data_IF_333126924342
#
_entry.id   IF_333126924342
#
_cell.length_a   1.000
_cell.length_b   1.000
_cell.length_c   1.000
_cell.angle_alpha   90.00
_cell.angle_beta   90.00
_cell.angle_gamma   90.00
#
_symmetry.space_group_name_H-M   'P 1'
#
loop_
_entity.id
_entity.type
_entity.pdbx_description
1 polymer ?
#
# COMPACT_ATOMS: atom_id res chain seq x y z
N UNK A 1 6.60 -46.11 7.92
CA UNK A 1 7.83 -44.57 9.36
C UNK A 1 9.10 -44.47 7.82
N UNK A 2 8.69 -42.70 8.29
CA UNK A 2 9.28 -42.02 8.10
C UNK A 2 8.39 -41.59 6.24
N UNK A 3 7.63 -40.75 6.61
CA UNK A 3 6.86 -40.22 5.60
C UNK A 3 6.11 -39.21 5.93
N UNK A 4 7.23 -37.55 6.27
CA UNK A 4 6.41 -36.50 6.38
C UNK A 4 7.75 -35.82 6.37
N UNK A 5 8.60 -34.64 6.00
CA UNK A 5 9.24 -33.52 5.94
C UNK A 5 9.17 -32.70 7.38
N UNK A 6 9.19 -33.85 8.79
CA UNK A 6 9.25 -33.45 9.65
C UNK A 6 11.13 -32.59 10.20
N UNK A 7 10.50 -31.77 11.49
CA UNK A 7 12.13 -31.12 11.83
C UNK A 7 13.12 -32.22 12.06
N UNK A 8 12.59 -33.54 12.80
CA UNK A 8 13.62 -34.59 12.70
C UNK A 8 14.27 -35.09 11.44
N UNK A 9 13.94 -35.19 10.35
CA UNK A 9 14.71 -35.44 9.02
C UNK A 9 15.87 -34.16 8.54
N UNK A 10 15.47 -33.29 9.11
CA UNK A 10 16.35 -31.68 8.96
C UNK A 10 17.45 -31.77 9.39
N UNK A 11 17.44 -32.26 10.77
CA UNK A 11 18.36 -32.39 12.16
C UNK A 11 18.92 -33.42 11.98
N UNK A 12 18.73 -34.60 11.32
CA UNK A 12 19.67 -36.06 11.07
C UNK A 12 20.65 -35.26 9.91
N UNK A 13 20.02 -34.49 8.80
CA UNK A 13 20.25 -34.12 7.84
C UNK A 13 21.45 -33.17 8.22
N UNK A 14 21.19 -32.14 8.64
CA UNK A 14 21.93 -31.02 9.32
C UNK A 14 22.91 -31.75 10.06
N UNK A 15 22.63 -33.11 10.82
CA UNK A 15 24.16 -33.60 12.30
C UNK A 15 25.04 -34.29 10.93
N UNK A 16 24.62 -34.75 9.89
CA UNK A 16 24.99 -35.73 8.33
C UNK A 16 26.26 -34.60 8.15
N UNK A 17 25.58 -33.06 7.78
CA UNK A 17 26.65 -32.37 7.07
C UNK A 17 27.59 -31.38 8.06
N UNK A 18 26.80 -31.24 9.54
CA UNK A 18 27.67 -31.01 10.54
C UNK A 18 29.00 -32.08 10.54
N UNK A 19 29.02 -33.34 10.56
CA UNK A 19 29.98 -34.07 10.34
C UNK A 19 31.07 -34.24 9.16
N UNK A 20 30.32 -34.32 8.47
CA UNK A 20 31.33 -34.25 6.78
C UNK A 20 32.42 -32.43 6.83
N UNK A 21 31.10 -31.49 7.10
CA UNK A 21 32.01 -30.16 6.82
C UNK A 21 32.67 -29.81 8.11
N UNK A 22 31.75 -30.19 9.33
CA UNK A 22 32.20 -29.57 10.61
C UNK A 22 31.38 -28.23 10.95
N UNK A 23 30.93 -27.87 11.96
CA UNK A 23 30.27 -26.84 12.97
C UNK A 23 30.30 -25.73 12.60
N UNK A 24 31.60 -25.70 12.75
CA UNK A 24 32.40 -24.18 12.41
C UNK A 24 32.44 -23.93 10.78
N UNK A 25 32.23 -25.01 10.01
CA UNK A 25 32.36 -24.13 8.53
C UNK A 25 30.79 -23.73 8.16
N UNK A 26 29.71 -24.26 8.33
CA UNK A 26 28.76 -23.79 8.20
C UNK A 26 28.26 -22.14 8.29
N UNK A 27 28.77 -21.71 9.57
CA UNK A 27 28.22 -20.43 9.72
C UNK A 27 29.27 -19.49 9.35
N UNK A 28 30.57 -20.24 8.74
CA UNK A 28 31.74 -19.47 8.50
C UNK A 28 31.22 -19.26 6.30
N UNK A 29 30.59 -20.44 6.25
CA UNK A 29 30.02 -20.29 4.77
C UNK A 29 29.02 -19.14 5.03
N UNK A 30 28.37 -19.33 5.61
CA UNK A 30 27.42 -18.44 5.73
C UNK A 30 27.24 -17.06 6.24
N UNK A 31 28.69 -16.88 6.61
CA UNK A 31 28.82 -15.27 6.71
C UNK A 31 29.32 -14.76 5.39
N UNK A 32 29.79 -15.77 5.05
CA UNK A 32 30.86 -15.02 3.66
C UNK A 32 30.11 -14.99 2.09
N UNK A 33 28.84 -15.83 2.32
CA UNK A 33 27.65 -15.44 1.02
C UNK A 33 26.72 -14.58 1.54
N UNK A 34 26.48 -14.12 2.85
CA UNK A 34 25.91 -13.35 3.39
C UNK A 34 26.62 -11.95 2.97
N UNK A 35 27.61 -12.16 3.33
CA UNK A 35 28.60 -10.39 3.07
C UNK A 35 28.28 -10.60 1.17
N UNK A 36 28.19 -11.38 0.77
CA UNK A 36 28.49 -11.93 -1.13
C UNK A 36 27.12 -10.89 -1.32
N UNK A 37 26.30 -11.63 -0.59
CA UNK A 37 24.19 -11.44 -0.65
C UNK A 37 24.51 -10.08 -0.75
N UNK A 38 24.84 -9.46 0.31
CA UNK A 38 24.42 -8.02 0.80
C UNK A 38 25.29 -7.04 0.11
N UNK A 39 25.98 -7.32 -1.07
CA UNK A 39 26.95 -6.42 -2.13
C UNK A 39 25.81 -6.95 -3.01
N UNK A 40 25.51 -7.65 -3.79
CA UNK A 40 25.12 -7.93 -4.96
C UNK A 40 23.10 -7.66 -4.40
N UNK A 41 22.95 -7.09 -3.68
CA UNK A 41 21.76 -6.46 -2.95
C UNK A 41 22.14 -5.17 -3.13
N UNK A 42 22.85 -4.01 -2.95
CA UNK A 42 22.92 -3.07 -2.71
C UNK A 42 23.74 -2.84 -4.09
N UNK A 43 24.31 -3.34 -4.93
CA UNK A 43 24.75 -2.92 -6.34
C UNK A 43 23.75 -3.18 -6.89
N UNK A 44 22.61 -3.91 -6.80
CA UNK A 44 21.13 -4.38 -7.82
C UNK A 44 20.19 -3.35 -7.16
N UNK A 45 20.17 -2.73 -6.28
CA UNK A 45 19.63 -1.24 -5.53
C UNK A 45 20.14 -0.04 -6.26
N UNK A 46 21.21 -0.16 -6.61
CA UNK A 46 21.77 1.05 -7.53
C UNK A 46 21.76 1.30 -8.71
N UNK A 47 21.47 0.12 -9.39
CA UNK A 47 21.41 -0.43 -10.80
C UNK A 47 19.50 0.18 -10.78
N UNK A 48 18.76 -0.42 -9.70
CA UNK A 48 17.24 0.17 -10.13
C UNK A 48 17.17 1.43 -9.70
N UNK A 49 18.09 2.41 -8.90
CA UNK A 49 17.71 3.48 -8.78
C UNK A 49 18.25 4.54 -10.00
N UNK A 50 19.11 3.44 -10.68
CA UNK A 50 19.50 4.48 -12.05
C UNK A 50 18.61 4.41 -13.86
N UNK A 51 18.23 3.20 -13.53
CA UNK A 51 16.72 2.11 -14.16
C UNK A 51 15.35 3.44 -13.96
N UNK A 52 15.46 3.62 -12.75
CA UNK A 52 14.49 4.22 -12.42
C UNK A 52 14.16 5.58 -12.46
N UNK A 53 15.33 6.18 -12.41
CA UNK A 53 15.35 7.79 -13.04
C UNK A 53 15.50 8.04 -14.36
N UNK A 54 15.90 7.06 -15.55
CA UNK A 54 16.10 7.05 -16.82
C UNK A 54 14.37 6.76 -16.83
N UNK A 55 13.53 5.57 -16.29
CA UNK A 55 11.98 5.36 -16.83
C UNK A 55 11.04 6.63 -16.36
N UNK A 56 11.79 7.39 -14.88
CA UNK A 56 10.62 8.41 -14.99
C UNK A 56 10.62 9.70 -16.13
N UNK A 57 11.94 9.76 -16.99
CA UNK A 57 12.05 10.60 -18.01
C UNK A 57 11.36 10.16 -19.06
N UNK A 58 11.39 8.38 -18.93
CA UNK A 58 10.61 7.98 -20.26
C UNK A 58 9.02 8.01 -19.94
N UNK A 59 8.65 7.95 -19.17
CA UNK A 59 7.15 7.83 -18.77
C UNK A 59 6.41 9.48 -18.42
N UNK A 60 7.68 10.78 -18.03
CA UNK A 60 7.17 11.84 -19.00
C UNK A 60 6.97 12.10 -20.56
N UNK A 61 6.93 11.44 -21.37
CA UNK A 61 7.32 11.30 -22.61
C UNK A 61 5.68 10.96 -23.02
N UNK A 62 5.46 9.82 -22.04
CA UNK A 62 3.78 8.85 -21.98
C UNK A 62 2.59 9.64 -21.40
N UNK A 63 2.48 10.86 -20.82
CA UNK A 63 1.72 11.61 -19.96
C UNK A 63 1.43 12.38 -20.68
N UNK A 64 2.55 12.90 -21.75
CA UNK A 64 2.19 14.91 -22.51
C UNK A 64 1.43 13.85 -23.62
N UNK A 65 0.75 12.38 -24.33
CA UNK A 65 -0.05 11.93 -24.97
C UNK A 65 -1.25 11.65 -24.58
N UNK A 66 -1.92 12.04 -23.63
CA UNK A 66 -3.22 11.75 -23.18
C UNK A 66 -3.98 13.08 -23.68
N UNK A 67 -4.67 12.80 -25.08
CA UNK A 67 -5.62 14.27 -26.16
C UNK A 67 -6.62 14.14 -24.90
N UNK A 68 -6.68 15.55 -24.43
CA UNK A 68 -7.93 15.82 -23.35
C UNK A 68 -9.67 15.89 -23.61
N UNK A 69 -10.01 14.53 -23.76
CA UNK A 69 -11.22 14.06 -23.84
C UNK A 69 -12.00 13.59 -23.21
N UNK A 70 -11.72 14.28 -22.18
CA UNK A 70 -12.60 13.64 -20.84
C UNK A 70 -13.81 14.98 -20.24
N UNK A 71 -13.44 15.93 -21.35
CA UNK A 71 -14.06 17.23 -20.93
C UNK A 71 -15.25 17.06 -21.97
N UNK A 72 -15.84 16.44 -22.31
CA UNK A 72 -16.91 16.46 -23.55
C UNK A 72 -18.32 15.61 -22.89
N UNK A 73 -18.24 15.06 -21.55
CA UNK A 73 -19.14 14.12 -21.09
C UNK A 73 -19.65 14.32 -20.10
N UNK A 74 -19.25 15.99 -19.94
CA UNK A 74 -20.09 16.44 -18.35
C UNK A 74 -21.49 17.38 -18.95
N UNK A 75 -21.23 17.96 -20.14
CA UNK A 75 -22.05 18.67 -20.59
C UNK A 75 -22.81 17.93 -22.27
N UNK A 76 -23.92 18.60 -21.79
CA UNK A 76 -25.32 17.81 -23.27
C UNK A 76 -25.85 16.49 -23.44
N UNK A 77 -26.56 15.70 -22.71
CA UNK A 77 -28.07 15.48 -22.85
C UNK A 77 -28.07 14.54 -21.99
N UNK A 78 -29.24 15.12 -20.98
CA UNK A 78 -30.57 15.78 -21.97
C UNK A 78 -32.13 15.32 -20.95
N UNK A 79 -32.99 15.71 -20.51
CA UNK A 79 -33.51 16.19 -20.85
C UNK A 79 -34.99 15.17 -19.99
N UNK A 80 -35.53 15.10 -18.42
CA UNK A 80 -36.82 15.30 -18.10
C UNK A 80 -37.48 14.10 -18.45
N UNK A 81 -38.22 13.70 -17.47
CA UNK A 81 -39.71 13.04 -17.20
C UNK A 81 -39.34 13.07 -15.51
N UNK A 82 -40.57 13.56 -14.96
CA UNK A 82 -41.90 13.63 -14.46
C UNK A 82 -41.72 12.95 -12.42
N UNK A 83 -42.44 13.51 -11.93
CA UNK A 83 -42.80 13.01 -10.35
C UNK A 83 -43.93 12.10 -10.59
N UNK A 84 -44.10 11.23 -10.05
CA UNK A 84 -45.14 11.77 -8.96
C UNK A 84 -44.65 10.92 -7.50
N UNK A 85 -45.23 11.66 -6.18
CA UNK A 85 -46.41 11.81 -5.72
C UNK A 85 -46.71 10.10 -5.14
N UNK A 86 -46.80 10.85 -3.68
CA UNK A 86 -47.26 9.31 -2.68
C UNK A 86 -46.83 8.35 -2.40
N UNK A 87 -45.90 8.17 -1.17
CA UNK A 87 -47.12 6.99 0.26
C UNK A 87 -45.67 6.73 1.20
N UNK A 88 -46.58 7.62 2.17
CA UNK A 88 -46.77 6.42 3.71
C UNK A 88 -44.85 6.52 3.86
N UNK A 89 -44.46 7.20 5.28
CA UNK A 89 -44.78 6.95 6.80
C UNK A 89 -43.90 7.98 7.28
N UNK A 90 -44.86 7.69 8.72
CA UNK A 90 -45.50 8.85 9.75
C UNK A 90 -44.28 9.33 11.14
N UNK A 91 -44.50 10.54 11.96
CA UNK A 91 -43.25 10.98 12.16
C UNK A 91 -42.96 10.62 14.06
N UNK A 92 -41.72 11.27 14.11
CA UNK A 92 -41.51 11.53 15.31
C UNK A 92 -40.86 12.42 15.87
N UNK A 93 -41.83 13.67 16.05
CA UNK A 93 -41.80 14.76 17.15
C UNK A 93 -41.38 14.55 18.82
N UNK A 94 -40.81 14.85 19.09
CA UNK A 94 -40.60 15.58 20.28
C UNK A 94 -39.09 16.23 20.51
N UNK A 95 -38.73 18.10 20.33
CA UNK A 95 -39.57 18.58 21.46
C UNK A 95 -38.64 17.87 22.95
N UNK A 96 -37.38 19.04 23.15
CA UNK A 96 -36.77 19.57 24.62
C UNK A 96 -35.45 20.25 24.51
N UNK A 97 -35.81 21.87 24.19
CA UNK A 97 -35.43 22.55 24.85
C UNK A 97 -34.45 22.66 25.95
N UNK A 98 -33.39 23.23 25.63
CA UNK A 98 -32.19 23.55 26.55
C UNK A 98 -31.38 25.16 25.74
N UNK A 99 -31.92 26.27 26.45
CA UNK A 99 -31.32 28.03 26.22
C UNK A 99 -30.02 27.72 27.14
N UNK A 100 -28.93 27.95 26.51
CA UNK A 100 -28.16 28.85 27.01
C UNK A 100 -26.82 29.75 26.49
N UNK A 101 -26.99 30.71 25.94
CA UNK A 101 -25.78 31.93 26.24
C UNK A 101 -23.83 31.54 26.19
N UNK A 102 -23.54 31.68 25.03
CA UNK A 102 -22.11 32.39 24.62
C UNK A 102 -22.50 33.26 23.64
N UNK A 103 -23.03 34.70 23.63
CA UNK A 103 -22.87 35.67 22.87
C UNK A 103 -20.87 36.03 23.65
N UNK A 104 -20.07 35.49 23.00
CA UNK A 104 -19.02 36.19 22.63
C UNK A 104 -18.59 37.75 22.07
N UNK A 105 -19.21 38.68 22.41
CA UNK A 105 -19.18 39.68 21.33
C UNK A 105 -17.72 40.38 22.11
N UNK A 106 -16.89 40.56 21.96
CA UNK A 106 -15.13 41.11 22.82
C UNK A 106 -14.11 40.77 22.39
N UNK A 107 -13.98 41.29 21.08
CA UNK A 107 -12.14 41.84 20.87
C UNK A 107 -12.33 42.47 19.55
N UNK A 108 -13.34 43.41 19.74
CA UNK A 108 -12.83 44.96 18.96
C UNK A 108 -12.25 45.63 20.41
N UNK A 109 -11.63 46.60 19.73
CA UNK A 109 -10.85 47.75 20.56
C UNK A 109 -9.76 47.59 21.03
N UNK A 110 -8.64 47.42 20.54
CA UNK A 110 -7.42 48.47 20.30
C UNK A 110 -6.44 48.40 19.26
#
# INVERSE_FOLDING_TARGET
MFGGLGGSEIVIIGLLFLVIFGPSKLPQMARDIGRFVGQARRAVDEFKEELSAEADLADEKSVRNRPARSRRKAAVGGSGKSAPADRDEAPNEREDAGLSGRRNDGLNDL
#
